data_IF_043298108445
#
_entry.id   IF_043298108445
#
_cell.length_a   1.000
_cell.length_b   1.000
_cell.length_c   1.000
_cell.angle_alpha   90.00
_cell.angle_beta   90.00
_cell.angle_gamma   90.00
#
_symmetry.space_group_name_H-M   'P 1'
#
loop_
_entity.id
_entity.type
_entity.pdbx_description
1 polymer ?
#
# COMPACT_ATOMS: atom_id res chain seq x y z
N UNK A 1 14.90 4.20 -7.96
CA UNK A 1 14.58 2.98 -8.10
C UNK A 1 12.61 3.22 -7.92
N UNK A 2 12.32 2.61 -9.06
CA UNK A 2 10.38 2.39 -9.09
C UNK A 2 9.68 1.93 -7.63
N UNK A 3 8.92 1.92 -7.03
CA UNK A 3 8.89 1.27 -5.74
C UNK A 3 7.15 1.53 -5.55
N UNK A 4 6.42 0.26 -4.92
CA UNK A 4 5.31 0.63 -4.17
C UNK A 4 4.93 0.36 -3.05
N UNK A 5 3.80 0.35 -2.52
CA UNK A 5 3.62 0.36 -1.16
C UNK A 5 1.92 -0.24 -1.08
N UNK A 6 1.47 -1.14 -0.28
CA UNK A 6 0.34 -1.59 -0.57
C UNK A 6 -0.08 -1.95 0.78
N UNK A 7 -1.33 -1.29 1.43
CA UNK A 7 -1.94 -2.23 3.09
C UNK A 7 -3.40 -1.76 2.75
N UNK A 8 -4.00 -2.70 3.67
CA UNK A 8 -5.08 -3.23 4.19
C UNK A 8 -5.26 -1.76 5.27
N UNK A 9 -6.06 -0.82 5.22
CA UNK A 9 -6.35 -0.21 6.47
C UNK A 9 -7.64 0.37 6.82
N UNK A 10 -8.54 0.26 8.00
CA UNK A 10 -9.64 0.99 8.39
C UNK A 10 -9.78 2.21 9.72
N UNK A 11 -9.91 3.05 9.28
CA UNK A 11 -10.21 4.22 9.98
C UNK A 11 -11.71 4.47 10.50
N UNK A 12 -11.71 5.38 11.00
CA UNK A 12 -13.00 6.52 11.36
C UNK A 12 -12.31 7.92 11.40
N UNK A 13 -11.06 8.11 10.98
CA UNK A 13 -10.39 9.43 11.11
C UNK A 13 -9.88 9.95 10.02
N UNK A 14 -9.37 8.97 9.19
CA UNK A 14 -9.26 9.70 7.88
C UNK A 14 -9.92 9.88 6.72
N UNK A 15 -9.99 10.96 6.11
CA UNK A 15 -10.73 11.63 4.78
C UNK A 15 -10.14 10.81 3.77
N UNK A 16 -8.61 11.29 3.54
CA UNK A 16 -7.82 10.98 2.29
C UNK A 16 -7.03 10.03 2.78
N UNK A 17 -6.60 9.07 1.66
CA UNK A 17 -5.30 8.48 1.79
C UNK A 17 -4.30 9.17 0.34
N UNK A 18 -3.00 9.34 1.44
CA UNK A 18 -1.62 10.31 0.65
C UNK A 18 -0.84 9.30 0.29
N UNK A 19 0.21 9.36 -1.07
CA UNK A 19 1.24 8.98 -1.37
C UNK A 19 2.14 10.29 -1.39
N UNK A 20 3.21 10.38 -0.51
CA UNK A 20 4.38 11.21 -0.54
C UNK A 20 5.63 10.76 -0.92
N UNK A 21 6.33 11.55 -2.26
CA UNK A 21 7.40 11.46 -2.43
C UNK A 21 8.28 12.71 -2.45
N UNK A 22 9.60 12.09 -1.94
CA UNK A 22 10.63 13.61 -2.39
C UNK A 22 11.26 14.39 -0.86
N UNK A 23 12.60 14.26 -0.63
CA UNK A 23 13.26 15.29 0.09
C UNK A 23 12.76 17.00 0.18
N UNK A 24 13.35 17.34 -0.85
CA UNK A 24 13.35 18.94 -0.65
C UNK A 24 11.29 19.58 -1.21
N UNK A 25 11.22 18.66 -2.04
CA UNK A 25 10.00 19.22 -2.66
C UNK A 25 9.25 17.92 -2.39
N UNK A 26 8.09 17.75 -1.45
CA UNK A 26 7.17 16.84 -1.79
C UNK A 26 5.81 16.95 -3.02
N UNK A 27 6.12 15.85 -3.37
CA UNK A 27 5.18 15.30 -4.71
C UNK A 27 4.45 14.58 -3.86
N UNK A 28 2.60 15.07 -3.98
CA UNK A 28 1.72 14.03 -3.59
C UNK A 28 0.51 14.01 -4.50
N UNK A 29 0.05 12.33 -3.89
CA UNK A 29 -1.18 12.57 -4.91
C UNK A 29 -1.96 11.66 -3.96
N UNK A 30 -3.18 12.35 -3.79
CA UNK A 30 -4.27 11.48 -2.82
C UNK A 30 -5.22 10.77 -3.33
N UNK A 31 -6.27 10.26 -3.17
CA UNK A 31 -7.93 9.33 -2.65
C UNK A 31 -8.39 10.66 -2.96
N UNK A 32 -9.83 10.46 -3.07
CA UNK A 32 -10.77 11.12 -3.27
C UNK A 32 -12.01 10.64 -2.51
N UNK A 33 -12.14 8.58 -2.40
CA UNK A 33 -12.85 8.10 -1.30
C UNK A 33 -13.10 8.13 0.25
N UNK A 34 -14.07 8.58 0.99
CA UNK A 34 -14.01 8.95 2.25
C UNK A 34 -13.56 7.77 2.83
N UNK A 35 -12.75 7.30 3.84
CA UNK A 35 -12.07 6.51 4.67
C UNK A 35 -12.81 6.51 5.85
N UNK A 36 -13.70 7.33 6.62
CA UNK A 36 -14.37 7.39 7.75
C UNK A 36 -15.11 6.72 8.02
N UNK A 37 -15.55 5.76 7.60
CA UNK A 37 -16.93 4.96 7.65
C UNK A 37 -16.75 3.52 8.41
N UNK A 38 -15.40 3.62 8.71
CA UNK A 38 -15.09 2.15 9.60
C UNK A 38 -15.14 1.22 8.56
N UNK A 39 -14.94 0.83 7.53
CA UNK A 39 -14.75 0.03 6.63
C UNK A 39 -13.21 -0.88 6.19
N UNK A 40 -12.88 -1.43 6.01
CA UNK A 40 -12.02 -1.87 5.28
C UNK A 40 -11.32 -1.49 4.03
N UNK A 41 -10.25 -1.10 3.67
CA UNK A 41 -9.81 -0.63 2.85
C UNK A 41 -8.93 -0.91 2.22
N UNK A 42 -8.77 -1.59 1.12
CA UNK A 42 -7.52 -1.70 0.37
C UNK A 42 -6.66 -0.29 -0.10
N UNK A 43 -5.61 -0.36 0.39
CA UNK A 43 -5.23 1.21 -0.27
C UNK A 43 -3.46 1.05 -0.55
N UNK A 44 -3.44 1.49 -1.94
CA UNK A 44 -1.74 1.82 -2.82
C UNK A 44 -1.55 2.35 -3.06
N UNK A 45 -0.24 2.83 -3.18
CA UNK A 45 0.59 4.24 -3.85
C UNK A 45 1.57 3.15 -4.58
N UNK A 46 1.71 4.18 -5.71
CA UNK A 46 2.61 3.19 -6.86
C UNK A 46 3.73 4.28 -7.18
N UNK A 47 4.92 4.07 -7.66
CA UNK A 47 5.94 4.83 -8.55
C UNK A 47 6.67 4.39 -9.17
N UNK A 48 6.65 4.93 -10.79
CA UNK A 48 7.53 4.64 -11.79
C UNK A 48 8.14 5.18 -12.25
N UNK A 49 8.97 6.06 -11.54
CA UNK A 49 9.23 7.40 -12.04
C UNK A 49 8.50 8.39 -12.44
N UNK A 50 7.78 8.20 -13.37
CA UNK A 50 7.06 9.22 -14.77
C UNK A 50 5.88 9.64 -13.67
N UNK A 51 5.33 8.86 -13.10
CA UNK A 51 4.14 8.80 -12.14
C UNK A 51 4.22 8.16 -10.61
N UNK A 52 3.19 9.29 -9.94
CA UNK A 52 2.84 8.63 -8.34
C UNK A 52 1.34 8.43 -8.56
N UNK A 53 0.96 7.65 -8.30
CA UNK A 53 -0.49 6.91 -8.38
C UNK A 53 -0.92 6.89 -7.21
N UNK A 54 -2.47 6.96 -6.54
CA UNK A 54 -3.36 6.20 -5.15
C UNK A 54 -4.23 5.35 -5.53
N UNK A 55 -4.48 4.45 -4.94
CA UNK A 55 -5.37 3.49 -5.49
C UNK A 55 -6.12 3.52 -3.97
N UNK A 56 -7.74 3.19 -4.11
CA UNK A 56 -8.50 2.72 -3.07
C UNK A 56 -9.15 1.46 -3.35
N UNK A 57 -9.35 0.44 -2.95
CA UNK A 57 -9.92 -0.80 -3.54
C UNK A 57 -9.77 -0.72 -4.94
N UNK A 58 -8.59 -0.95 -5.38
CA UNK A 58 -7.98 -1.77 -6.92
C UNK A 58 -8.07 -0.66 -7.93
N UNK A 59 -8.47 0.20 -7.55
CA UNK A 59 -9.11 1.53 -8.29
C UNK A 59 -8.31 3.25 -8.09
N UNK A 60 -8.11 3.36 -9.48
CA UNK A 60 -6.85 4.23 -8.98
C UNK A 60 -7.75 5.70 -8.69
N UNK A 61 -7.38 6.39 -8.10
CA UNK A 61 -7.99 7.38 -7.94
C UNK A 61 -7.54 8.99 -7.60
N UNK A 62 -6.09 8.98 -7.87
CA UNK A 62 -5.26 9.90 -7.64
C UNK A 62 -4.06 9.65 -8.95
N UNK A 63 -3.89 10.46 -9.61
CA UNK A 63 -2.27 10.71 -10.63
C UNK A 63 -1.77 11.57 -10.20
N UNK A 64 -0.26 12.18 -10.16
CA UNK A 64 0.77 12.87 -10.35
C UNK A 64 1.71 13.06 -11.45
N UNK A 65 1.69 13.40 -12.54
CA UNK A 65 2.76 13.04 -13.63
C UNK A 65 4.06 13.95 -12.42
N UNK A 66 5.42 13.36 -12.54
CA UNK A 66 6.27 13.98 -12.49
C UNK A 66 7.08 14.63 -13.72
N UNK A 67 7.92 15.77 -13.42
CA UNK A 67 8.93 15.93 -14.76
C UNK A 67 10.06 15.77 -14.14
N UNK A 68 10.70 15.16 -12.94
CA UNK A 68 11.62 15.06 -12.65
C UNK A 68 11.40 13.96 -11.62
N UNK A 69 12.98 13.16 -11.54
CA UNK A 69 13.11 11.96 -10.73
C UNK A 69 13.08 12.77 -9.10
N UNK A 70 12.29 12.67 -8.32
CA UNK A 70 12.42 12.77 -6.87
C UNK A 70 13.59 12.80 -6.21
N UNK A 71 14.45 13.76 -5.72
CA UNK A 71 15.24 13.23 -4.45
C UNK A 71 15.17 12.19 -3.48
N UNK A 72 15.95 11.62 -3.61
CA UNK A 72 16.46 10.67 -2.35
C UNK A 72 17.14 11.22 -0.70
N UNK A 73 16.11 10.96 -0.04
CA UNK A 73 16.93 10.70 1.29
C UNK A 73 17.06 9.96 2.10
N UNK A 74 17.63 9.95 3.49
CA UNK A 74 18.05 8.75 3.89
C UNK A 74 17.22 8.77 5.54
N UNK A 75 15.65 9.49 5.14
CA UNK A 75 14.48 9.83 6.10
C UNK A 75 13.96 8.47 6.23
N UNK A 76 13.85 7.77 7.85
CA UNK A 76 12.97 6.39 7.95
C UNK A 76 11.71 6.69 6.74
N UNK A 77 11.23 5.49 6.44
CA UNK A 77 9.77 5.33 5.20
C UNK A 77 8.99 5.42 6.61
N UNK A 78 7.94 5.97 6.59
CA UNK A 78 6.82 6.32 7.63
C UNK A 78 5.66 5.94 7.09
N UNK A 79 4.57 4.56 7.82
CA UNK A 79 3.85 3.82 7.53
C UNK A 79 2.82 4.34 8.67
N UNK A 80 1.50 4.79 8.32
CA UNK A 80 0.98 5.21 9.62
C UNK A 80 0.87 6.70 9.60
N UNK A 81 1.74 7.89 8.93
CA UNK A 81 1.95 8.94 9.71
C UNK A 81 1.98 9.99 8.43
N UNK A 82 2.12 11.36 8.42
CA UNK A 82 2.75 12.14 7.60
C UNK A 82 4.40 12.12 7.70
N UNK A 83 4.37 12.39 8.79
CA UNK A 83 6.07 12.66 9.22
C UNK A 83 6.39 11.86 10.29
N UNK A 84 7.60 11.71 10.80
CA UNK A 84 7.95 10.45 12.07
C UNK A 84 7.61 10.97 13.12
N UNK A 85 7.01 12.29 13.54
CA UNK A 85 6.77 12.95 14.42
C UNK A 85 5.11 13.31 14.85
N UNK A 86 4.52 13.55 13.66
CA UNK A 86 3.48 14.37 13.22
C UNK A 86 2.50 13.43 12.64
N UNK A 87 1.04 13.42 12.78
CA UNK A 87 -0.22 13.48 11.82
C UNK A 87 -0.19 11.83 11.50
N UNK A 88 -0.38 11.31 13.14
CA UNK A 88 -0.29 10.07 12.94
C UNK A 88 -2.16 9.37 12.93
N UNK A 89 -1.83 8.19 12.29
CA UNK A 89 -3.27 7.16 11.24
C UNK A 89 -3.81 6.67 12.86
N UNK A 90 -5.31 7.35 12.85
CA UNK A 90 -5.47 6.63 13.99
C UNK A 90 -6.80 5.35 13.32
N UNK A 91 -6.65 3.88 13.61
CA UNK A 91 -7.05 3.24 13.04
C UNK A 91 -6.40 1.70 13.35
N UNK A 92 -6.71 0.54 12.95
CA UNK A 92 -6.13 -0.29 12.62
C UNK A 92 -5.80 -1.08 10.76
N UNK A 93 -4.58 -1.37 10.56
CA UNK A 93 -3.76 -2.01 9.22
C UNK A 93 -3.72 -3.33 9.73
N UNK A 94 -3.50 -3.85 8.17
CA UNK A 94 -3.26 -5.27 7.84
C UNK A 94 -2.54 -5.36 7.36
N UNK A 95 -1.92 -6.57 6.73
CA UNK A 95 -1.11 -6.94 5.11
C UNK A 95 -0.59 -5.55 4.72
N UNK A 96 0.43 -5.47 5.30
CA UNK A 96 1.29 -3.99 4.92
C UNK A 96 2.34 -4.86 3.91
N UNK A 97 2.49 -4.03 2.76
CA UNK A 97 3.52 -4.49 1.78
C UNK A 97 4.34 -3.56 1.21
N UNK A 98 5.57 -4.00 0.76
CA UNK A 98 6.39 -2.64 0.55
C UNK A 98 7.59 -3.40 -0.80
N UNK A 99 7.56 -2.84 -1.96
CA UNK A 99 7.85 -3.92 -3.09
C UNK A 99 9.02 -2.55 -4.36
N UNK A 100 10.07 -3.06 -4.83
CA UNK A 100 10.83 -2.70 -5.29
C UNK A 100 10.39 -2.64 -6.74
N UNK A 101 9.24 -2.18 -6.93
CA UNK A 101 8.94 -2.51 -8.87
C UNK A 101 7.66 -1.69 -8.17
N UNK A 102 7.00 -0.71 -9.62
CA UNK A 102 5.80 -0.51 -9.83
C UNK A 102 4.74 -1.43 -9.87
N UNK A 103 3.89 -1.83 -9.02
CA UNK A 103 2.82 -2.97 -9.51
C UNK A 103 1.86 -2.13 -10.07
N UNK A 104 1.04 -3.18 -11.05
CA UNK A 104 0.06 -2.91 -11.69
C UNK A 104 -1.32 -2.72 -11.23
N UNK A 105 -2.27 -2.07 -11.86
CA UNK A 105 -3.85 -2.57 -11.75
C UNK A 105 -4.51 -4.05 -10.85
N UNK A 106 -3.91 -4.84 -12.25
CA UNK A 106 -4.20 -6.02 -11.91
C UNK A 106 -3.42 -6.64 -10.78
N UNK A 107 -2.40 -5.88 -10.59
CA UNK A 107 -2.07 -6.71 -9.11
C UNK A 107 -2.11 -6.44 -8.18
N UNK A 108 -2.45 -5.32 -8.16
CA UNK A 108 -3.27 -4.45 -6.41
C UNK A 108 -4.58 -4.95 -6.31
N UNK A 109 -5.50 -5.44 -7.85
CA UNK A 109 -6.69 -6.26 -7.75
C UNK A 109 -6.76 -7.73 -6.82
N UNK A 110 -5.70 -8.25 -7.18
CA UNK A 110 -5.29 -9.55 -6.69
C UNK A 110 -4.86 -9.35 -5.57
N UNK A 111 -3.88 -8.36 -5.17
CA UNK A 111 -3.62 -8.71 -3.89
C UNK A 111 -5.06 -7.98 -3.16
N UNK A 112 -5.45 -6.81 -3.10
CA UNK A 112 -6.87 -7.37 -2.79
C UNK A 112 -7.64 -8.44 -2.17
N UNK A 113 -7.97 -9.20 -3.50
CA UNK A 113 -8.76 -10.32 -3.32
C UNK A 113 -8.17 -11.30 -2.29
N UNK A 114 -6.95 -11.85 -2.51
CA UNK A 114 -6.07 -12.63 -2.36
C UNK A 114 -5.23 -12.33 -0.92
N UNK A 115 -4.83 -10.95 -0.61
CA UNK A 115 -3.80 -10.90 -0.03
C UNK A 115 -2.24 -10.75 0.05
N UNK A 116 -1.31 -10.43 0.64
CA UNK A 116 -0.57 -10.63 0.66
C UNK A 116 0.61 -11.68 0.15
N UNK A 117 -0.11 -12.83 0.25
CA UNK A 117 0.63 -14.15 -0.07
C UNK A 117 0.66 -14.40 -1.78
N UNK A 118 0.07 -13.68 -2.57
CA UNK A 118 0.57 -13.88 -4.20
C UNK A 118 1.51 -12.92 -3.96
N UNK A 119 2.03 -12.03 -3.27
CA UNK A 119 3.45 -11.11 -3.65
C UNK A 119 4.34 -11.95 -3.16
N UNK A 120 4.59 -13.01 -2.18
CA UNK A 120 5.14 -14.08 -1.77
C UNK A 120 6.15 -15.05 -3.41
N UNK A 121 6.95 -14.86 -3.07
CA UNK A 121 7.53 -16.05 -4.12
C UNK A 121 7.80 -17.54 -3.60
N UNK A 122 6.70 -17.97 -2.82
CA UNK A 122 6.56 -19.38 -2.08
C UNK A 122 5.19 -19.15 -1.38
N UNK A 123 4.33 -19.76 -2.29
CA UNK A 123 3.28 -20.31 -2.17
C UNK A 123 3.23 -21.05 -0.77
N UNK A 124 2.50 -20.37 0.06
CA UNK A 124 1.92 -21.05 1.54
C UNK A 124 1.32 -22.36 1.20
N UNK A 125 1.39 -23.15 0.01
CA UNK A 125 0.56 -24.45 -0.42
C UNK A 125 1.68 -25.54 -0.19
N UNK A 126 3.22 -24.75 -0.61
CA UNK A 126 4.41 -25.60 -0.47
C UNK A 126 4.82 -24.95 0.42
N UNK A 127 4.42 -24.71 1.52
CA UNK A 127 5.17 -24.70 2.94
C UNK A 127 4.56 -25.93 3.45
N UNK A 128 4.91 -27.20 3.89
CA UNK A 128 4.92 -27.97 4.94
C UNK A 128 3.97 -27.82 5.37
N UNK A 129 4.56 -26.80 6.50
CA UNK A 129 3.42 -26.20 7.94
C UNK A 129 2.51 -25.89 7.62
N UNK A 130 1.59 -25.50 6.47
CA UNK A 130 0.30 -25.32 5.91
C UNK A 130 -0.18 -26.63 5.36
N UNK A 131 0.22 -26.86 4.59
CA UNK A 131 -0.61 -28.52 4.36
C UNK A 131 -0.49 -29.09 5.66
N UNK A 132 0.06 -29.20 6.70
CA UNK A 132 0.14 -29.87 8.02
C UNK A 132 -1.57 -28.71 8.57
N UNK A 133 -1.28 -27.83 9.11
CA UNK A 133 -2.77 -27.22 9.28
C UNK A 133 -4.04 -27.50 8.86
N UNK A 134 -3.80 -27.88 7.17
CA UNK A 134 -5.07 -27.87 6.44
C UNK A 134 -4.94 -29.12 6.49
N UNK A 135 -4.94 -30.21 6.86
CA UNK A 135 -5.09 -31.68 7.27
C UNK A 135 -5.55 -31.80 8.84
N UNK A 136 -4.97 -31.02 9.85
CA UNK A 136 -5.37 -31.27 10.76
C UNK A 136 -7.17 -30.99 11.50
N UNK A 137 -7.26 -29.79 9.99
CA UNK A 137 -8.73 -28.99 10.05
C UNK A 137 -9.69 -29.97 9.72
N UNK A 138 -9.56 -30.69 9.25
CA UNK A 138 -10.40 -31.78 7.90
C UNK A 138 -11.07 -32.88 9.32
N UNK A 139 -10.38 -33.13 10.20
CA UNK A 139 -10.98 -34.32 11.61
C UNK A 139 -11.65 -33.36 12.03
#
# INVERSE_FOLDING_TARGET
MPTSETTFCRSQAIRDFFVLIGAQQWKLTAGTTDLRDSKWYHVAGTYDQSFIRAYVDGRMEGETRLKDVPDTNDEPLVICAITPEKNFFTGIIDEVGLFNIALTEDDLERIQEMGLMMALGVSPSEKLTTTWSAIKTKH
#
